data_IF_156819728494
#
_entry.id   IF_156819728494
#
_cell.length_a   1.000
_cell.length_b   1.000
_cell.length_c   1.000
_cell.angle_alpha   90.00
_cell.angle_beta   90.00
_cell.angle_gamma   90.00
#
_symmetry.space_group_name_H-M   'P 1'
#
loop_
_entity.id
_entity.type
_entity.pdbx_description
1 polymer ?
#
# COMPACT_ATOMS: atom_id res chain seq x y z
N UNK A 1 -22.67 -6.10 -13.09
CA UNK A 1 -23.05 -5.21 -12.17
C UNK A 1 -21.86 -5.35 -10.99
N UNK A 2 -20.98 -4.17 -10.92
CA UNK A 2 -20.08 -3.90 -9.85
C UNK A 2 -21.04 -3.44 -8.68
N UNK A 3 -21.27 -3.84 -7.58
CA UNK A 3 -21.58 -3.40 -6.11
C UNK A 3 -20.64 -2.35 -6.03
N UNK A 4 -19.73 -1.24 -5.80
CA UNK A 4 -18.88 -0.63 -5.02
C UNK A 4 -19.77 -0.76 -3.64
N UNK A 5 -19.25 -1.37 -2.69
CA UNK A 5 -19.55 -1.49 -1.40
C UNK A 5 -18.35 -0.81 -1.11
N UNK A 6 -17.98 0.75 -0.91
CA UNK A 6 -17.30 1.03 0.06
C UNK A 6 -17.72 0.88 1.77
N UNK A 7 -17.32 -0.10 2.24
CA UNK A 7 -17.86 -0.21 3.65
C UNK A 7 -17.64 1.14 4.77
N UNK A 8 -19.21 1.63 4.79
CA UNK A 8 -18.60 2.75 5.46
C UNK A 8 -18.02 2.71 7.03
N UNK A 9 -17.47 3.05 7.12
CA UNK A 9 -17.34 2.24 8.59
C UNK A 9 -17.36 4.23 9.71
N UNK A 10 -18.72 3.84 10.31
CA UNK A 10 -19.96 5.01 10.97
C UNK A 10 -18.62 5.75 11.67
N UNK A 11 -18.27 7.18 11.11
CA UNK A 11 -17.64 8.01 11.99
C UNK A 11 -15.65 7.66 12.37
N UNK A 12 -14.84 8.52 12.50
CA UNK A 12 -13.89 8.23 12.64
C UNK A 12 -13.09 7.56 14.08
N UNK A 13 -13.36 6.18 14.02
CA UNK A 13 -12.56 5.15 15.37
C UNK A 13 -11.64 5.40 15.95
N UNK A 14 -11.70 5.42 17.04
CA UNK A 14 -10.89 5.71 18.41
C UNK A 14 -9.52 4.80 18.36
N UNK A 15 -9.68 3.55 18.06
CA UNK A 15 -8.55 2.58 17.96
C UNK A 15 -8.60 1.52 16.38
N UNK A 16 -7.72 2.01 15.97
CA UNK A 16 -7.22 1.14 14.65
C UNK A 16 -6.02 -0.17 14.87
N UNK A 17 -6.06 -1.07 14.14
CA UNK A 17 -4.91 -2.05 14.54
C UNK A 17 -3.72 -1.28 13.04
N UNK A 18 -2.77 -1.41 12.84
CA UNK A 18 -1.71 -1.40 11.88
C UNK A 18 -1.21 -2.62 11.60
N UNK A 19 -1.30 -3.02 10.47
CA UNK A 19 -0.73 -4.13 9.60
C UNK A 19 0.83 -3.82 8.87
N UNK A 20 1.67 -3.53 9.24
CA UNK A 20 2.62 -2.85 8.87
C UNK A 20 3.43 -3.63 7.54
N UNK A 21 2.74 -4.88 7.28
CA UNK A 21 3.82 -5.26 6.22
C UNK A 21 4.86 -5.65 6.15
N UNK A 22 5.51 -7.07 5.55
CA UNK A 22 6.31 -7.49 5.88
C UNK A 22 7.61 -6.71 4.76
N UNK A 23 7.75 -6.03 3.92
CA UNK A 23 8.69 -5.12 2.80
C UNK A 23 8.86 -4.49 3.83
N UNK A 24 7.46 -3.37 4.13
CA UNK A 24 7.77 -1.86 4.50
C UNK A 24 8.39 -2.26 6.00
N UNK A 25 8.02 -2.95 7.07
CA UNK A 25 8.70 -3.21 8.03
C UNK A 25 10.11 -3.45 7.95
N UNK A 26 10.79 -4.23 7.02
CA UNK A 26 11.88 -4.26 6.89
C UNK A 26 13.22 -3.65 6.21
N UNK A 27 12.58 -2.92 4.92
CA UNK A 27 13.50 -2.38 4.10
C UNK A 27 13.00 -0.46 3.90
N UNK A 28 11.82 -0.30 4.75
CA UNK A 28 11.40 1.00 4.77
C UNK A 28 10.42 1.42 5.94
N UNK A 29 10.93 1.13 7.17
CA UNK A 29 10.00 1.07 8.55
C UNK A 29 9.84 2.71 8.64
N UNK A 30 10.61 3.76 8.12
CA UNK A 30 9.84 5.30 8.31
C UNK A 30 8.88 5.78 8.10
N UNK A 31 8.26 4.76 6.61
CA UNK A 31 7.29 4.95 6.03
C UNK A 31 6.01 4.77 7.15
N UNK A 32 6.25 3.49 7.23
CA UNK A 32 5.22 2.76 8.57
C UNK A 32 4.91 3.65 9.88
N UNK A 33 6.23 4.26 10.55
CA UNK A 33 5.92 5.40 11.54
C UNK A 33 5.01 6.50 11.08
N UNK A 34 5.61 7.28 9.54
CA UNK A 34 5.06 8.33 9.07
C UNK A 34 2.89 7.77 8.70
N UNK A 35 2.79 6.32 8.33
CA UNK A 35 1.63 5.81 8.58
C UNK A 35 0.96 6.32 9.67
N UNK A 36 1.80 5.59 11.08
CA UNK A 36 1.53 5.73 12.00
C UNK A 36 1.04 7.37 12.77
N UNK A 37 2.17 7.98 12.35
CA UNK A 37 2.08 9.35 12.71
C UNK A 37 0.67 10.08 12.24
N UNK A 38 0.10 9.83 11.26
CA UNK A 38 -0.97 10.48 10.10
C UNK A 38 -2.26 9.67 10.84
N UNK A 39 -1.97 8.60 10.99
CA UNK A 39 -3.09 7.98 12.00
C UNK A 39 -3.54 8.48 13.03
N UNK A 40 -2.36 9.06 14.24
CA UNK A 40 -2.56 9.75 15.54
C UNK A 40 -2.32 10.80 15.36
N UNK A 41 -2.21 11.66 14.02
CA UNK A 41 -2.63 13.44 14.30
C UNK A 41 -4.14 13.27 13.86
N UNK A 42 -5.34 12.43 13.79
CA UNK A 42 -6.51 12.41 13.42
C UNK A 42 -7.03 11.77 14.93
N UNK A 43 -6.55 11.92 16.31
CA UNK A 43 -6.58 11.58 17.12
C UNK A 43 -7.02 10.05 17.23
N UNK A 44 -6.33 9.03 16.33
CA UNK A 44 -6.95 7.60 16.31
C UNK A 44 -5.69 6.73 17.38
N UNK A 45 -5.92 5.65 18.06
CA UNK A 45 -4.67 5.34 18.63
C UNK A 45 -4.51 4.25 17.71
N UNK A 46 -3.33 4.09 17.52
CA UNK A 46 -2.74 2.91 16.36
C UNK A 46 -2.16 1.79 17.60
N UNK A 47 -2.83 0.41 17.35
CA UNK A 47 -2.47 -1.02 17.87
C UNK A 47 -1.40 -1.72 16.97
N UNK A 48 -0.31 -2.00 16.90
CA UNK A 48 0.86 -2.81 16.55
C UNK A 48 1.01 -4.02 17.05
N UNK A 49 0.74 -5.29 16.58
CA UNK A 49 0.88 -6.58 17.27
C UNK A 49 2.16 -7.03 16.82
N UNK A 50 2.90 -7.06 17.59
CA UNK A 50 4.25 -7.20 17.54
C UNK A 50 4.64 -8.66 17.06
N UNK A 51 3.66 -9.78 17.16
CA UNK A 51 3.75 -11.00 16.24
C UNK A 51 3.40 -10.92 15.03
N UNK A 52 2.78 -9.92 14.18
CA UNK A 52 2.36 -9.67 12.94
C UNK A 52 4.04 -10.24 12.07
N UNK A 53 3.91 -10.46 11.12
CA UNK A 53 4.34 -10.87 9.79
C UNK A 53 4.11 -10.25 7.95
N UNK A 54 3.80 -11.69 7.33
CA UNK A 54 4.24 -11.58 6.32
C UNK A 54 2.38 -11.88 6.31
N UNK A 55 1.67 -11.44 4.74
CA UNK A 55 0.01 -11.41 4.73
C UNK A 55 0.16 -12.86 4.09
N UNK A 56 1.30 -13.53 3.37
CA UNK A 56 1.65 -14.78 2.62
C UNK A 56 1.34 -14.53 1.53
N UNK A 57 1.71 -13.38 0.30
CA UNK A 57 0.83 -13.04 -0.78
C UNK A 57 2.05 -13.52 -1.86
N UNK A 58 3.48 -13.71 -1.32
CA UNK A 58 4.56 -14.42 -1.95
C UNK A 58 4.25 -15.86 -2.40
N UNK A 59 4.08 -16.67 -1.54
CA UNK A 59 3.92 -17.79 -1.90
C UNK A 59 2.33 -18.20 -2.40
N UNK A 60 1.64 -17.35 -2.05
CA UNK A 60 -0.31 -17.89 -2.74
C UNK A 60 0.12 -17.21 -4.17
N UNK A 61 0.59 -16.26 -4.65
CA UNK A 61 0.60 -16.28 -5.58
C UNK A 61 1.57 -16.99 -6.61
N UNK A 62 2.87 -17.69 -5.88
CA UNK A 62 3.47 -18.84 -6.46
C UNK A 62 2.63 -20.14 -6.60
N UNK A 63 1.78 -20.06 -6.34
CA UNK A 63 0.94 -21.66 -6.08
C UNK A 63 1.27 -21.89 -4.46
N UNK A 64 2.03 -21.86 -4.07
CA UNK A 64 2.70 -22.18 -2.94
C UNK A 64 0.88 -22.44 -1.62
N UNK A 65 0.39 -22.69 -1.51
CA UNK A 65 -1.21 -22.18 -0.91
C UNK A 65 -0.78 -22.77 0.35
N UNK A 66 -0.24 -24.07 1.18
CA UNK A 66 -0.15 -24.46 2.36
C UNK A 66 1.14 -23.89 3.33
N UNK A 67 2.01 -23.13 2.37
CA UNK A 67 2.58 -21.94 2.91
C UNK A 67 1.95 -20.73 3.14
N UNK A 68 1.57 -20.49 1.62
CA UNK A 68 0.40 -18.94 2.03
C UNK A 68 -0.57 -19.33 3.34
N UNK A 69 -1.02 -20.17 3.60
CA UNK A 69 -2.23 -20.72 4.89
C UNK A 69 -1.55 -20.97 6.18
N UNK A 70 -0.34 -21.47 6.33
CA UNK A 70 0.50 -21.15 7.41
C UNK A 70 0.83 -19.65 7.83
N UNK A 71 0.90 -18.74 6.92
CA UNK A 71 1.45 -17.97 7.26
C UNK A 71 0.58 -16.99 7.87
N UNK A 72 -0.32 -17.43 6.90
CA UNK A 72 -1.65 -16.33 7.04
C UNK A 72 -2.30 -16.27 8.12
N UNK A 73 -2.33 -17.85 8.43
CA UNK A 73 -3.05 -19.02 9.83
C UNK A 73 -2.30 -18.14 10.75
N UNK A 74 -1.15 -17.88 11.49
CA UNK A 74 -0.41 -17.33 12.59
C UNK A 74 -0.47 -15.69 12.23
N UNK A 75 -1.44 -15.31 11.29
CA UNK A 75 -1.78 -13.75 11.73
C UNK A 75 -3.29 -13.40 12.09
N UNK A 76 -4.21 -14.63 11.76
CA UNK A 76 -6.18 -14.45 12.48
C UNK A 76 -6.21 -14.16 13.97
N UNK A 77 -4.84 -14.72 14.40
CA UNK A 77 -5.55 -14.06 15.91
C UNK A 77 -4.80 -12.97 16.80
N UNK A 78 -4.04 -12.10 16.19
CA UNK A 78 -3.47 -10.67 16.55
C UNK A 78 -4.33 -9.81 16.55
N UNK A 79 -5.66 -10.17 16.53
CA UNK A 79 -6.40 -9.18 15.93
C UNK A 79 -7.72 -9.07 16.64
N UNK A 80 -7.71 -9.41 18.03
CA UNK A 80 -8.85 -9.67 19.05
C UNK A 80 -9.87 -8.72 19.12
N UNK A 81 -9.99 -7.37 18.96
CA UNK A 81 -11.10 -6.62 19.36
C UNK A 81 -11.14 -6.44 18.02
N UNK A 82 -12.13 -5.80 17.68
CA UNK A 82 -13.30 -5.62 15.96
C UNK A 82 -12.94 -4.17 15.94
N UNK A 83 -11.89 -3.49 15.55
CA UNK A 83 -11.15 -2.61 15.22
C UNK A 83 -11.04 -2.94 13.30
N UNK A 84 -10.89 -1.63 12.80
CA UNK A 84 -10.51 -1.59 11.34
C UNK A 84 -9.02 -2.28 11.32
N UNK A 85 -8.47 -2.62 10.63
CA UNK A 85 -7.29 -3.49 10.28
C UNK A 85 -6.49 -2.27 9.26
N UNK A 86 -6.15 -1.29 9.60
CA UNK A 86 -5.27 -0.50 8.32
C UNK A 86 -3.84 -1.15 8.20
N UNK A 87 -4.22 -1.16 6.33
CA UNK A 87 -2.97 -1.78 5.58
C UNK A 87 -2.44 -1.11 4.93
N UNK A 88 -1.05 -0.67 4.87
CA UNK A 88 -0.25 0.63 4.32
C UNK A 88 0.26 -0.03 2.41
N UNK A 89 -0.51 -0.47 2.11
CA UNK A 89 -0.66 -1.61 0.75
C UNK A 89 -1.69 -2.16 0.43
N UNK A 90 -1.80 -1.79 -1.28
CA UNK A 90 -3.18 -2.10 -1.47
C UNK A 90 -2.81 -4.16 -2.28
N UNK A 91 -1.13 -3.80 -1.78
CA UNK A 91 -0.57 -6.12 -2.38
C UNK A 91 -1.24 -6.29 -1.38
N UNK A 92 -0.75 -6.10 -0.04
CA UNK A 92 -1.02 -6.72 1.48
C UNK A 92 -2.84 -6.87 1.58
N UNK A 93 -3.45 -5.65 1.64
CA UNK A 93 -5.11 -5.32 1.77
C UNK A 93 -5.61 -6.36 1.34
N UNK A 94 -4.95 -6.46 -0.25
CA UNK A 94 -6.13 -7.10 -1.48
C UNK A 94 -5.63 -8.52 -0.91
N UNK A 95 -4.42 -9.35 -0.30
CA UNK A 95 -3.94 -10.20 -0.07
C UNK A 95 -5.41 -10.58 1.21
N UNK A 96 -5.42 -10.04 2.18
CA UNK A 96 -5.83 -10.26 3.29
C UNK A 96 -7.38 -10.06 3.38
N UNK A 97 -7.52 -8.87 2.18
CA UNK A 97 -9.09 -8.95 1.95
C UNK A 97 -10.03 -9.80 1.24
N UNK A 98 -8.93 -10.43 -0.13
CA UNK A 98 -9.94 -10.79 -1.35
C UNK A 98 -9.23 -12.56 -1.14
N UNK A 99 -7.79 -12.78 -0.83
CA UNK A 99 -7.45 -13.87 -1.01
C UNK A 99 -7.89 -14.75 0.41
N UNK A 100 -7.51 -14.38 1.43
CA UNK A 100 -7.66 -14.96 2.80
C UNK A 100 -8.74 -15.61 3.05
N UNK A 101 -10.14 -14.93 2.56
CA UNK A 101 -11.32 -15.83 2.64
C UNK A 101 -11.39 -17.35 2.00
N UNK A 102 -10.52 -17.07 0.39
CA UNK A 102 -10.95 -18.17 -0.04
C UNK A 102 -9.53 -19.34 0.08
N UNK A 103 -8.28 -18.94 0.78
CA UNK A 103 -7.61 -19.63 1.40
C UNK A 103 -7.87 -20.60 2.34
N UNK A 104 -8.75 -19.78 3.10
CA UNK A 104 -9.37 -20.27 4.77
C UNK A 104 -10.68 -21.17 4.23
N UNK A 105 -11.21 -21.51 3.05
CA UNK A 105 -12.90 -21.48 3.20
C UNK A 105 -12.50 -23.52 3.36
N UNK A 106 -13.83 -24.41 4.09
CA UNK A 106 -14.10 -25.21 4.28
C UNK A 106 -12.54 -25.27 5.17
N UNK A 107 -12.11 -24.66 6.33
CA UNK A 107 -11.23 -24.99 7.45
C UNK A 107 -11.77 -24.34 8.34
N UNK A 108 -11.18 -24.89 9.82
CA UNK A 108 -11.97 -24.49 11.01
C UNK A 108 -12.01 -23.01 11.14
N UNK A 109 -10.90 -22.30 10.37
CA UNK A 109 -10.32 -21.11 10.41
C UNK A 109 -11.05 -20.18 9.24
N UNK A 110 -12.56 -20.58 8.40
CA UNK A 110 -12.99 -20.08 7.58
C UNK A 110 -13.72 -18.65 8.22
N UNK A 111 -14.01 -18.38 9.19
CA UNK A 111 -15.19 -18.18 10.23
C UNK A 111 -14.31 -16.80 10.09
N UNK A 112 -13.09 -16.82 10.91
CA UNK A 112 -12.20 -16.04 11.37
C UNK A 112 -11.70 -15.24 10.54
N UNK A 113 -11.18 -15.85 9.25
CA UNK A 113 -10.42 -15.42 7.94
C UNK A 113 -11.64 -13.92 7.37
N UNK A 114 -13.18 -14.71 7.29
CA UNK A 114 -13.99 -14.03 6.77
C UNK A 114 -14.49 -12.58 7.62
N UNK A 115 -13.95 -12.60 8.84
CA UNK A 115 -14.54 -11.29 10.06
C UNK A 115 -13.57 -10.41 9.78
N UNK A 116 -12.16 -10.95 9.53
CA UNK A 116 -11.11 -10.23 10.00
C UNK A 116 -10.81 -9.41 8.28
N UNK A 117 -11.30 -10.63 7.47
CA UNK A 117 -11.14 -9.74 6.09
C UNK A 117 -12.04 -8.48 5.66
N UNK A 118 -13.06 -8.49 6.28
CA UNK A 118 -14.41 -7.65 6.65
C UNK A 118 -14.25 -6.05 6.91
N UNK A 119 -12.84 -6.00 8.09
CA UNK A 119 -12.07 -4.95 8.71
C UNK A 119 -10.87 -4.75 8.21
N UNK A 120 -10.69 -5.18 6.78
CA UNK A 120 -9.20 -5.16 6.39
C UNK A 120 -9.86 -3.35 5.19
N UNK A 121 -8.67 -2.58 5.74
CA UNK A 121 -8.85 -1.31 4.90
C UNK A 121 -7.53 -0.82 4.96
N UNK A 122 -7.32 -0.23 3.31
CA UNK A 122 -6.16 0.37 3.05
C UNK A 122 -5.95 1.41 3.62
N UNK A 123 -4.81 1.87 3.53
CA UNK A 123 -4.05 3.19 4.35
C UNK A 123 -5.13 4.49 3.48
N UNK A 124 -4.89 4.89 2.43
CA UNK A 124 -5.66 5.61 1.64
C UNK A 124 -6.87 6.13 1.72
N UNK A 125 -8.04 4.57 1.33
CA UNK A 125 -9.35 4.74 1.88
C UNK A 125 -9.21 4.84 3.16
N UNK A 126 -8.79 4.52 4.14
CA UNK A 126 -9.08 4.60 5.41
C UNK A 126 -9.17 6.04 5.68
N UNK A 127 -7.67 7.10 5.41
CA UNK A 127 -7.63 8.64 5.41
C UNK A 127 -8.84 9.26 4.81
N UNK A 128 -9.40 8.69 3.27
CA UNK A 128 -10.31 9.54 2.67
C UNK A 128 -11.95 9.15 4.00
N UNK A 129 -12.06 7.45 3.93
CA UNK A 129 -13.17 7.50 4.74
C UNK A 129 -13.60 8.21 6.11
N UNK A 130 -12.20 8.35 6.66
CA UNK A 130 -12.62 9.32 7.96
C UNK A 130 -12.49 10.99 7.85
N UNK A 131 -12.27 11.28 6.84
CA UNK A 131 -12.38 12.79 6.36
C UNK A 131 -11.45 13.45 6.34
N UNK A 132 -10.14 12.72 6.02
CA UNK A 132 -9.11 13.37 6.06
C UNK A 132 -8.56 14.23 4.87
N UNK A 133 -8.46 15.37 5.83
CA UNK A 133 -8.02 16.65 4.95
C UNK A 133 -6.76 17.44 4.75
N UNK A 134 -6.09 16.81 3.94
CA UNK A 134 -4.65 17.29 4.35
C UNK A 134 -4.32 19.22 4.34
N UNK A 135 -3.78 19.47 5.23
CA UNK A 135 -3.32 20.85 4.85
C UNK A 135 -2.01 21.48 4.37
N UNK A 136 -1.73 21.28 3.29
CA UNK A 136 -0.61 21.38 2.44
C UNK A 136 0.52 22.59 2.62
N UNK A 137 1.44 22.57 3.77
CA UNK A 137 2.35 23.36 3.72
C UNK A 137 3.91 23.30 3.13
N UNK A 138 4.05 22.75 2.37
CA UNK A 138 5.13 22.14 1.13
C UNK A 138 5.02 23.60 -0.05
N UNK A 139 6.24 23.26 -0.32
CA UNK A 139 6.64 24.05 -1.56
C UNK A 139 6.03 23.79 -2.66
N UNK A 140 5.66 24.34 -3.81
CA UNK A 140 5.20 23.98 -5.13
C UNK A 140 6.00 22.57 -5.96
N UNK A 141 5.06 21.81 -6.27
CA UNK A 141 6.23 20.16 -6.54
C UNK A 141 5.28 19.60 -7.89
N UNK A 142 5.83 18.85 -8.20
CA UNK A 142 5.76 17.91 -9.31
C UNK A 142 5.68 16.71 -9.30
N UNK A 143 4.56 15.62 -9.16
CA UNK A 143 4.61 14.27 -8.37
C UNK A 143 4.12 13.32 -9.63
N UNK A 144 4.93 12.32 -9.71
CA UNK A 144 4.46 11.07 -10.50
C UNK A 144 3.83 10.10 -9.49
N UNK A 145 2.73 9.81 -9.63
CA UNK A 145 2.18 8.65 -8.65
C UNK A 145 1.97 7.04 -9.51
N UNK A 146 3.11 6.63 -8.78
CA UNK A 146 2.95 4.44 -9.35
C UNK A 146 1.70 4.31 -8.20
N UNK A 147 0.63 3.74 -8.87
CA UNK A 147 -0.39 2.79 -7.84
C UNK A 147 0.14 1.22 -8.88
N UNK A 148 -0.19 0.67 -7.78
CA UNK A 148 0.41 -1.05 -7.88
C UNK A 148 -0.72 -1.65 -8.93
N UNK A 149 -0.63 -2.90 -9.05
CA UNK A 149 -1.80 -3.63 -10.20
C UNK A 149 -2.76 -4.25 -8.65
N UNK A 150 -1.95 -4.22 -7.76
CA UNK A 150 -3.36 -4.84 -6.76
C UNK A 150 -4.06 -3.36 -6.07
N UNK A 151 -3.14 -3.04 -5.78
CA UNK A 151 -4.29 -1.01 -5.48
C UNK A 151 -5.21 -1.03 -6.44
N UNK A 152 -5.02 -1.21 -8.08
CA UNK A 152 -5.90 -0.75 -9.18
C UNK A 152 -6.77 -1.69 -9.12
N UNK A 153 -6.54 -3.44 -9.31
CA UNK A 153 -7.33 -4.01 -9.66
C UNK A 153 -8.11 -5.06 -8.71
N UNK A 154 -7.60 -5.35 -7.46
CA UNK A 154 -8.03 -5.58 -6.45
C UNK A 154 -8.77 -4.54 -5.03
N UNK A 155 -8.22 -4.00 -5.07
CA UNK A 155 -8.36 -3.01 -4.09
C UNK A 155 -9.17 -2.17 -4.47
N UNK A 156 -9.01 -0.79 -5.51
CA UNK A 156 -9.31 -0.11 -6.46
C UNK A 156 -9.35 1.56 -5.42
N UNK A 157 -7.83 1.48 -4.90
CA UNK A 157 -7.58 2.36 -3.81
C UNK A 157 -6.71 2.93 -4.58
N UNK A 158 -6.79 2.99 -6.03
CA UNK A 158 -5.61 4.36 -7.13
C UNK A 158 -6.51 5.55 -6.71
N UNK A 159 -8.09 5.37 -6.72
CA UNK A 159 -8.71 6.29 -6.89
C UNK A 159 -8.96 7.40 -5.39
N UNK A 160 -7.98 6.78 -4.47
CA UNK A 160 -8.56 7.21 -3.13
C UNK A 160 -6.86 7.75 -3.17
N UNK A 161 -5.89 7.08 -3.63
CA UNK A 161 -4.28 7.71 -3.40
C UNK A 161 -4.40 9.34 -4.49
N UNK A 162 -5.34 8.98 -5.47
CA UNK A 162 -4.94 10.16 -6.36
C UNK A 162 -5.89 11.64 -5.96
N UNK A 163 -7.26 11.25 -4.96
CA UNK A 163 -8.07 11.96 -4.60
C UNK A 163 -7.06 12.94 -3.62
N UNK A 164 -5.89 11.91 -2.25
CA UNK A 164 -5.17 12.76 -1.35
C UNK A 164 -4.17 13.51 -1.77
N UNK A 165 -3.28 13.11 -3.02
CA UNK A 165 -2.24 13.79 -3.67
C UNK A 165 -3.36 14.82 -4.66
N UNK A 166 -4.05 14.77 -4.99
CA UNK A 166 -5.07 15.84 -5.75
C UNK A 166 -5.43 17.17 -4.71
N UNK A 167 -5.55 16.65 -3.59
CA UNK A 167 -6.10 17.28 -2.73
C UNK A 167 -5.35 18.87 -1.48
N UNK A 168 -3.80 18.65 -2.07
CA UNK A 168 -2.44 19.23 -1.77
C UNK A 168 -2.81 20.33 -2.66
N UNK A 169 -2.63 21.59 -2.22
CA UNK A 169 -2.64 22.70 -3.36
C UNK A 169 -1.42 23.12 -3.68
N UNK A 170 -0.34 22.94 -3.20
CA UNK A 170 1.09 23.12 -3.36
C UNK A 170 1.18 22.14 -4.59
N UNK A 171 0.78 20.81 -5.26
CA UNK A 171 1.10 19.56 -5.77
C UNK A 171 0.70 19.66 -7.13
N UNK A 172 1.16 19.34 -8.08
CA UNK A 172 0.79 19.09 -9.77
C UNK A 172 1.09 17.50 -9.65
N UNK A 173 -0.31 16.79 -9.31
CA UNK A 173 -0.25 15.51 -10.40
C UNK A 173 -0.03 15.36 -11.65
N UNK A 174 1.09 14.50 -12.19
CA UNK A 174 1.37 14.18 -13.43
C UNK A 174 0.89 13.01 -13.86
N UNK A 175 0.50 12.53 -14.91
CA UNK A 175 0.12 11.52 -15.46
C UNK A 175 0.86 10.75 -16.03
N UNK A 176 2.07 9.46 -15.65
CA UNK A 176 3.04 9.30 -16.54
C UNK A 176 2.50 7.95 -17.64
N UNK A 177 2.73 7.98 -19.28
CA UNK A 177 1.92 6.97 -19.58
C UNK A 177 1.47 5.76 -19.84
N UNK A 178 2.31 5.25 -18.91
CA UNK A 178 2.50 3.56 -18.17
C UNK A 178 1.31 3.72 -16.69
N UNK A 179 0.75 4.67 -16.78
CA UNK A 179 0.21 4.78 -15.23
C UNK A 179 -0.43 3.86 -14.62
N UNK A 180 -1.46 2.60 -15.37
CA UNK A 180 -2.08 1.76 -15.10
C UNK A 180 -0.59 0.09 -15.14
N UNK A 181 0.26 0.51 -15.58
CA UNK A 181 1.13 -0.93 -15.61
C UNK A 181 1.81 -1.07 -14.61
N UNK A 182 1.75 -3.01 -14.32
CA UNK A 182 2.95 -3.03 -13.42
C UNK A 182 3.97 -2.88 -13.70
N UNK A 183 4.92 -2.44 -12.30
CA UNK A 183 6.68 -2.18 -12.06
C UNK A 183 7.34 -3.15 -12.28
N UNK A 184 6.70 -4.69 -12.74
CA UNK A 184 7.39 -5.96 -12.71
C UNK A 184 7.83 -6.32 -11.42
N UNK A 185 7.71 -5.61 -10.21
CA UNK A 185 8.59 -6.72 -8.96
C UNK A 185 7.46 -7.79 -8.43
N UNK A 186 6.15 -8.34 -8.54
CA UNK A 186 5.14 -9.36 -8.93
C UNK A 186 5.58 -10.34 -7.61
N UNK A 187 6.51 -9.90 -6.57
CA UNK A 187 7.11 -10.40 -5.34
C UNK A 187 8.31 -11.98 -6.34
N UNK A 188 8.10 -13.53 -5.95
CA UNK A 188 9.02 -13.98 -6.45
C UNK A 188 9.39 -14.13 -8.61
N UNK A 189 8.09 -13.29 -9.05
CA UNK A 189 8.05 -13.16 -10.43
C UNK A 189 9.04 -12.37 -10.91
N UNK A 190 9.85 -11.53 -10.06
CA UNK A 190 11.80 -10.39 -10.27
C UNK A 190 12.67 -11.40 -10.29
N UNK A 191 12.10 -11.88 -9.62
CA UNK A 191 13.51 -13.38 -9.05
C UNK A 191 13.78 -14.05 -10.41
N UNK A 192 12.29 -14.88 -10.87
CA UNK A 192 12.16 -16.28 -12.02
C UNK A 192 12.53 -15.53 -13.11
N UNK A 193 11.72 -14.40 -13.14
CA UNK A 193 11.96 -13.81 -14.58
C UNK A 193 12.44 -12.66 -14.47
N UNK A 194 13.76 -12.61 -14.33
CA UNK A 194 14.67 -11.57 -13.75
C UNK A 194 14.63 -10.54 -15.73
N UNK A 195 14.71 -11.04 -16.61
CA UNK A 195 15.06 -10.27 -17.89
C UNK A 195 13.31 -9.73 -18.10
N UNK A 196 12.14 -10.26 -17.84
CA UNK A 196 10.72 -9.59 -18.04
C UNK A 196 10.55 -8.23 -17.00
N UNK A 197 10.98 -9.32 -15.99
CA UNK A 197 11.01 -7.77 -14.73
C UNK A 197 11.90 -6.47 -15.14
N UNK A 198 13.18 -7.02 -15.48
CA UNK A 198 13.64 -6.25 -16.20
C UNK A 198 13.05 -5.15 -17.34
N UNK A 199 12.62 -5.85 -18.21
CA UNK A 199 12.28 -4.97 -19.18
C UNK A 199 10.64 -4.27 -18.53
N UNK A 200 9.95 -4.19 -18.16
CA UNK A 200 8.96 -3.32 -17.01
C UNK A 200 9.35 -2.54 -16.57
N UNK A 201 10.14 -3.30 -15.34
CA UNK A 201 10.90 -1.71 -15.12
C UNK A 201 11.33 -0.96 -15.70
N UNK A 202 11.94 -1.02 -17.04
CA UNK A 202 12.77 -0.23 -17.87
C UNK A 202 11.68 1.03 -18.52
N UNK A 203 10.74 0.29 -19.29
CA UNK A 203 9.68 0.76 -19.55
C UNK A 203 8.98 1.69 -18.24
N UNK A 204 8.66 0.96 -16.95
CA UNK A 204 8.03 2.14 -16.20
C UNK A 204 8.91 3.47 -15.97
N UNK A 205 10.44 3.71 -15.50
CA UNK A 205 10.81 4.13 -15.07
C UNK A 205 11.40 5.34 -16.42
N UNK A 206 11.25 4.83 -17.61
CA UNK A 206 11.46 6.03 -18.73
C UNK A 206 9.82 6.46 -18.72
N UNK A 207 8.91 5.74 -18.58
CA UNK A 207 7.68 7.08 -18.57
C UNK A 207 7.94 8.12 -17.51
N UNK A 208 8.26 7.10 -16.14
CA UNK A 208 8.07 8.06 -14.88
C UNK A 208 8.93 9.14 -15.64
N UNK A 209 10.16 9.47 -15.91
CA UNK A 209 11.41 10.11 -16.37
C UNK A 209 11.03 11.48 -17.58
N UNK A 210 10.28 10.74 -18.23
CA UNK A 210 9.17 11.91 -18.91
C UNK A 210 8.66 13.06 -18.76
N UNK A 211 7.97 12.34 -17.28
CA UNK A 211 6.99 13.44 -16.73
C UNK A 211 7.73 14.31 -16.14
N UNK A 212 9.11 14.63 -15.88
CA UNK A 212 9.73 15.42 -14.98
C UNK A 212 8.95 15.79 -13.61
N UNK A 213 8.58 15.10 -13.17
CA UNK A 213 8.50 14.72 -11.85
C UNK A 213 9.95 15.19 -10.84
N UNK A 214 9.60 15.73 -9.64
CA UNK A 214 10.70 16.06 -8.84
C UNK A 214 10.64 15.14 -7.63
N UNK A 215 9.01 14.29 -7.80
CA UNK A 215 8.69 13.46 -6.57
C UNK A 215 7.92 12.38 -7.47
N UNK A 216 8.25 10.93 -6.61
CA UNK A 216 8.08 9.53 -7.32
C UNK A 216 7.05 9.35 -5.67
N UNK A 217 6.00 9.01 -5.94
CA UNK A 217 4.72 8.71 -4.71
C UNK A 217 4.49 7.36 -4.88
N UNK A 218 4.20 6.20 -4.44
CA UNK A 218 3.87 5.03 -4.48
C UNK A 218 3.58 4.31 -2.97
N UNK A 219 1.76 3.25 -2.36
CA UNK A 219 1.97 2.91 -1.70
C UNK A 219 2.11 1.67 -1.69
N UNK A 220 2.93 0.94 -2.74
CA UNK A 220 3.48 -0.26 -2.49
C UNK A 220 4.84 -0.86 -2.18
N UNK A 221 5.39 -1.14 -1.32
CA UNK A 221 6.70 -0.70 -0.94
C UNK A 221 7.52 -1.95 -2.28
N UNK A 222 6.61 -3.22 -2.53
CA UNK A 222 7.35 -3.60 -3.08
C UNK A 222 7.63 -3.25 -4.82
N UNK A 223 7.01 -2.58 -5.33
CA UNK A 223 6.95 -1.37 -6.49
C UNK A 223 8.00 -0.60 -6.17
N UNK A 224 8.23 0.18 -5.18
CA UNK A 224 9.35 0.96 -4.28
C UNK A 224 10.49 0.74 -5.00
N UNK A 225 10.70 -0.50 -4.43
CA UNK A 225 12.25 -1.30 -4.34
C UNK A 225 12.24 -1.80 -5.68
N UNK A 226 11.50 -2.25 -6.18
CA UNK A 226 11.90 -2.20 -7.88
C UNK A 226 11.49 -1.55 -8.68
N UNK A 227 10.90 -0.30 -8.94
CA UNK A 227 11.31 1.31 -9.24
C UNK A 227 12.97 1.98 -9.24
N UNK A 228 12.74 1.82 -7.54
CA UNK A 228 13.74 2.86 -7.17
C UNK A 228 15.31 1.75 -7.32
N UNK A 229 15.18 0.83 -7.34
CA UNK A 229 16.36 -0.20 -7.86
C UNK A 229 16.75 -0.20 -8.76
N UNK A 230 15.74 0.16 -10.07
CA UNK A 230 16.31 0.47 -10.82
C UNK A 230 16.60 1.79 -11.48
N UNK A 231 15.70 3.12 -10.86
CA UNK A 231 16.54 4.53 -10.83
C UNK A 231 17.57 4.51 -10.67
N UNK A 232 18.20 3.86 -8.93
CA UNK A 232 19.51 3.79 -8.94
C UNK A 232 20.50 2.99 -9.33
N UNK A 233 20.01 2.72 -10.44
CA UNK A 233 21.53 1.70 -11.16
C UNK A 233 21.22 2.79 -12.47
N UNK A 234 20.23 3.14 -13.26
CA UNK A 234 20.37 3.50 -14.54
C UNK A 234 20.04 5.04 -15.01
N UNK A 235 19.79 5.49 -13.62
CA UNK A 235 19.16 6.87 -13.99
C UNK A 235 19.23 7.71 -12.12
N UNK A 236 20.33 7.49 -11.59
CA UNK A 236 20.98 7.49 -10.31
C UNK A 236 20.42 9.31 -10.05
N UNK A 237 20.10 10.41 -11.09
CA UNK A 237 19.45 11.62 -10.72
C UNK A 237 18.25 11.83 -10.59
N UNK A 238 17.53 11.00 -11.01
CA UNK A 238 16.13 10.91 -10.65
C UNK A 238 15.25 10.66 -9.23
N UNK A 239 14.20 11.14 -8.76
CA UNK A 239 14.16 10.81 -7.19
C UNK A 239 13.57 9.32 -6.91
N UNK A 240 13.83 8.83 -6.31
CA UNK A 240 13.27 7.84 -5.45
C UNK A 240 11.95 7.85 -4.82
N UNK A 241 11.50 6.66 -5.29
CA UNK A 241 10.06 6.55 -5.06
C UNK A 241 9.58 6.39 -3.63
N UNK A 242 9.54 7.31 -2.88
CA UNK A 242 8.67 7.38 -1.89
C UNK A 242 6.88 6.78 -1.32
N UNK A 243 7.26 6.36 -0.20
CA UNK A 243 6.02 6.07 0.44
C UNK A 243 4.30 7.22 0.19
N UNK A 244 3.48 7.29 0.38
CA UNK A 244 1.98 8.09 0.45
C UNK A 244 1.86 8.57 1.47
N UNK A 245 2.53 7.60 2.71
CA UNK A 245 2.50 7.89 4.02
C UNK A 245 3.62 9.37 4.41
N UNK A 246 4.45 8.79 4.17
CA UNK A 246 5.68 9.83 3.72
C UNK A 246 5.40 11.32 3.37
N UNK A 247 4.85 10.91 2.17
CA UNK A 247 5.01 11.99 1.65
C UNK A 247 3.62 13.00 1.91
N UNK A 248 2.63 12.79 2.68
CA UNK A 248 1.32 13.01 3.05
C UNK A 248 2.04 14.12 4.33
N UNK A 249 2.98 13.03 5.21
CA UNK A 249 3.57 13.77 5.87
C UNK A 249 4.02 15.14 6.34
N UNK A 250 5.18 14.92 5.40
CA UNK A 250 5.89 16.10 5.14
C UNK A 250 5.30 16.97 4.11
N UNK A 251 4.20 16.94 3.38
CA UNK A 251 3.09 18.13 2.97
C UNK A 251 2.57 18.61 4.13
N UNK A 252 2.69 18.11 5.36
CA UNK A 252 1.60 18.64 6.20
C UNK A 252 2.18 19.19 7.69
N UNK A 253 3.56 19.07 7.18
CA UNK A 253 4.67 19.96 8.36
C UNK A 253 5.15 19.00 9.22
N UNK A 254 4.86 17.51 9.34
CA UNK A 254 5.30 15.99 9.97
C UNK A 254 6.80 16.23 9.73
N UNK A 255 8.02 16.25 10.42
CA UNK A 255 9.18 15.74 10.58
C UNK A 255 9.22 13.97 10.11
N UNK A 256 9.44 14.05 9.03
CA UNK A 256 10.03 12.72 8.72
C UNK A 256 11.35 12.34 9.05
#
# INVERSE_FOLDING_TARGET
>A
MNTNQTTQHGGKPADVYFFGTCLLDLFMPEAGMDAITLLEQQGIKVHFPMEQSCCGQPAFSSGHREEAFNVAKAQLTLFPENYPIVVPSGSCGGMMKHHWPKLFKGSEYEQRANELAGRVVELTNFLVDIGYEPKDVGAPVKVAVHTSCAARREMGVHITGWKLIDSLQNVERIVHDHESECCGFGGTFSVKQSDISGAMVTDKVAALKETQATEIVSADAGCMMNIGGKIAKDEPDMPKPKHIATFLLERTGGKA
#
